data_IF_656287986167
#
_entry.id   IF_656287986167
#
_cell.length_a   1.000
_cell.length_b   1.000
_cell.length_c   1.000
_cell.angle_alpha   90.00
_cell.angle_beta   90.00
_cell.angle_gamma   90.00
#
_symmetry.space_group_name_H-M   'P 1'
#
loop_
_entity.id
_entity.type
_entity.pdbx_description
1 polymer ?
#
# COMPACT_ATOMS: atom_id res chain seq x y z
N UNK A 1 14.93 -14.94 9.19
CA UNK A 1 13.63 -15.11 9.15
C UNK A 1 13.27 -13.91 7.79
N UNK A 2 12.25 -14.49 7.35
CA UNK A 2 12.04 -13.71 6.40
C UNK A 2 10.87 -12.46 6.74
N UNK A 3 10.46 -11.23 6.26
CA UNK A 3 9.85 -10.09 7.01
C UNK A 3 8.39 -10.72 6.67
N UNK A 4 8.00 -11.50 5.93
CA UNK A 4 6.53 -12.10 5.78
C UNK A 4 5.76 -13.32 7.10
N UNK A 5 7.50 -13.76 7.99
CA UNK A 5 7.15 -14.66 8.99
C UNK A 5 6.34 -14.31 10.20
N UNK A 6 4.47 -14.24 9.95
CA UNK A 6 3.70 -14.55 10.70
C UNK A 6 3.61 -13.90 12.70
N UNK A 7 4.44 -12.90 13.02
CA UNK A 7 4.80 -12.91 14.21
C UNK A 7 5.09 -11.32 14.40
N UNK A 8 3.40 -10.66 15.36
CA UNK A 8 3.97 -9.38 16.11
C UNK A 8 3.88 -7.89 15.08
N UNK A 9 4.09 -7.85 13.82
CA UNK A 9 4.17 -6.46 13.20
C UNK A 9 3.29 -5.57 13.05
N UNK A 10 2.03 -5.62 13.97
CA UNK A 10 1.41 -4.13 14.36
C UNK A 10 1.25 -4.00 15.67
N UNK A 11 1.50 -4.80 16.28
CA UNK A 11 1.78 -4.70 17.81
C UNK A 11 2.89 -4.69 18.83
N UNK A 12 3.93 -5.10 17.87
CA UNK A 12 5.46 -5.10 17.91
C UNK A 12 6.14 -6.39 18.28
N UNK A 13 7.20 -6.65 17.83
CA UNK A 13 7.92 -7.79 18.41
C UNK A 13 8.81 -6.67 19.33
N UNK A 14 9.61 -7.48 19.78
CA UNK A 14 11.46 -7.23 20.56
C UNK A 14 11.88 -6.28 19.91
N UNK A 15 12.07 -6.89 18.54
CA UNK A 15 13.08 -5.92 17.61
C UNK A 15 12.18 -4.26 16.90
N UNK A 16 10.82 -4.38 17.34
CA UNK A 16 10.25 -3.03 16.94
C UNK A 16 9.18 -3.44 17.89
N UNK A 17 9.40 -3.08 18.94
CA UNK A 17 8.17 -2.72 20.18
C UNK A 17 6.73 -1.67 19.65
N UNK A 18 5.76 -1.65 20.14
CA UNK A 18 4.26 -1.36 20.13
C UNK A 18 4.60 0.47 21.07
N UNK A 19 4.54 1.45 20.91
CA UNK A 19 3.82 1.83 19.06
C UNK A 19 4.29 1.86 18.16
N UNK A 20 5.93 1.76 17.85
CA UNK A 20 6.26 1.91 16.65
C UNK A 20 5.83 0.72 15.27
N UNK A 21 5.88 0.26 16.39
CA UNK A 21 5.04 -1.08 14.95
C UNK A 21 4.00 -0.68 14.56
N UNK A 22 3.02 -0.11 15.08
CA UNK A 22 1.78 0.46 14.28
C UNK A 22 2.23 1.46 13.22
N UNK A 23 3.17 1.96 13.47
CA UNK A 23 3.55 3.52 11.89
C UNK A 23 3.93 2.44 11.14
N UNK A 24 5.03 1.25 11.26
CA UNK A 24 5.75 0.99 10.39
C UNK A 24 4.73 -0.27 9.73
N UNK A 25 3.95 -0.93 10.30
CA UNK A 25 3.02 -1.89 9.29
C UNK A 25 1.77 -1.44 9.45
N UNK A 26 1.12 -0.87 10.31
CA UNK A 26 -0.30 0.01 10.08
C UNK A 26 0.00 1.20 8.62
N UNK A 27 0.47 1.87 9.36
CA UNK A 27 0.73 3.18 8.51
C UNK A 27 1.50 3.46 7.22
N UNK A 28 2.85 2.91 7.43
CA UNK A 28 3.84 3.18 6.26
C UNK A 28 3.65 1.74 5.54
N UNK A 29 3.57 0.34 5.80
CA UNK A 29 3.28 -0.15 4.79
C UNK A 29 2.28 -0.49 4.19
N UNK A 30 0.95 -0.97 5.05
CA UNK A 30 -0.23 -0.83 4.02
C UNK A 30 -0.96 0.35 3.68
N UNK A 31 -0.83 1.65 4.51
CA UNK A 31 -1.88 3.08 4.46
C UNK A 31 -0.99 3.46 3.63
N UNK A 32 0.05 3.67 3.51
CA UNK A 32 0.80 4.74 2.58
C UNK A 32 1.19 4.13 1.31
N UNK A 33 1.86 2.85 1.65
CA UNK A 33 2.71 2.04 0.32
C UNK A 33 2.00 1.25 -0.48
N UNK A 34 0.62 0.40 0.45
CA UNK A 34 -0.27 -0.37 -0.31
C UNK A 34 -1.22 0.28 -0.64
N UNK A 35 -1.93 0.81 -0.27
CA UNK A 35 -3.05 1.60 -0.19
C UNK A 35 -2.87 3.30 -1.28
N UNK A 36 -2.43 3.85 -0.03
CA UNK A 36 -1.70 5.22 -1.18
C UNK A 36 -1.07 4.82 -2.24
N UNK A 37 0.33 4.12 -2.38
CA UNK A 37 0.88 4.28 -3.79
C UNK A 37 0.19 3.19 -4.38
N UNK A 38 -0.18 2.36 -4.07
CA UNK A 38 -0.17 0.79 -4.60
C UNK A 38 -1.86 1.06 -5.69
N UNK A 39 -2.55 1.20 -4.62
CA UNK A 39 -4.35 1.57 -4.84
C UNK A 39 -4.55 3.17 -5.32
N UNK A 40 -4.13 3.64 -4.69
CA UNK A 40 -4.79 5.27 -4.80
C UNK A 40 -4.02 6.29 -6.44
N UNK A 41 -2.65 5.88 -5.88
CA UNK A 41 -1.71 6.99 -7.23
C UNK A 41 -1.87 6.08 -7.99
N UNK A 42 -1.25 4.63 -8.19
CA UNK A 42 -2.06 4.02 -9.39
C UNK A 42 -2.90 4.03 -10.23
N UNK A 43 -4.52 4.05 -9.59
CA UNK A 43 -6.02 4.37 -10.18
C UNK A 43 -5.73 5.62 -10.73
N UNK A 44 -5.44 6.60 -9.81
CA UNK A 44 -5.41 7.98 -10.53
C UNK A 44 -4.23 8.48 -11.48
N UNK A 45 -3.03 7.67 -11.40
CA UNK A 45 -2.43 8.10 -12.87
C UNK A 45 -2.84 7.07 -13.92
N UNK A 46 -3.97 6.23 -13.79
CA UNK A 46 -4.68 5.39 -15.39
C UNK A 46 -5.89 5.86 -15.47
N UNK A 47 -6.31 6.79 -14.73
CA UNK A 47 -7.39 7.70 -14.87
C UNK A 47 -7.19 9.08 -15.61
N UNK A 48 -5.92 9.55 -15.42
CA UNK A 48 -5.47 10.39 -15.77
C UNK A 48 -5.22 10.74 -17.74
N UNK A 49 -5.89 12.08 -17.78
CA UNK A 49 -5.16 11.59 -19.50
C UNK A 49 -3.40 12.22 -19.99
N UNK A 50 -2.81 12.49 -19.02
CA UNK A 50 -1.12 11.84 -19.17
C UNK A 50 -0.41 10.54 -18.59
N UNK A 51 -0.63 10.10 -20.09
CA UNK A 51 0.51 9.33 -20.50
C UNK A 51 1.57 8.98 -19.19
N UNK A 52 2.29 10.51 -18.92
CA UNK A 52 3.73 10.44 -18.38
C UNK A 52 3.37 10.08 -16.73
N UNK A 53 2.19 10.49 -16.06
CA UNK A 53 1.63 9.89 -14.60
C UNK A 53 1.81 8.83 -14.29
N UNK A 54 1.50 7.56 -15.60
CA UNK A 54 1.58 6.07 -15.44
C UNK A 54 2.73 5.50 -14.98
N UNK A 55 3.98 6.51 -16.49
CA UNK A 55 5.18 5.96 -17.01
C UNK A 55 5.96 6.26 -15.50
N UNK A 56 5.97 7.40 -15.08
CA UNK A 56 6.82 8.22 -13.80
C UNK A 56 6.26 7.52 -12.67
N UNK A 57 5.06 6.83 -12.13
CA UNK A 57 4.99 6.48 -11.30
C UNK A 57 5.43 4.54 -10.83
N UNK A 58 5.23 4.22 -12.75
CA UNK A 58 6.01 2.54 -12.71
C UNK A 58 6.98 2.26 -12.67
N UNK A 59 7.93 4.16 -12.95
CA UNK A 59 9.22 3.65 -13.37
C UNK A 59 10.03 4.20 -11.88
N UNK A 60 9.15 5.08 -11.12
CA UNK A 60 9.39 5.10 -9.41
C UNK A 60 9.90 4.31 -9.00
N UNK A 61 7.97 3.07 -8.88
CA UNK A 61 7.91 1.84 -8.30
C UNK A 61 9.04 0.86 -8.68
N UNK A 62 9.71 0.87 -9.74
CA UNK A 62 10.44 0.13 -10.41
C UNK A 62 11.77 0.07 -9.68
N UNK A 63 12.09 1.48 -9.49
CA UNK A 63 13.58 1.60 -8.51
C UNK A 63 13.87 1.66 -7.47
N UNK A 64 12.72 1.69 -6.95
CA UNK A 64 12.60 1.87 -5.51
C UNK A 64 12.50 -0.13 -4.63
N UNK A 65 11.51 -0.68 -5.95
CA UNK A 65 11.58 -1.91 -5.26
C UNK A 65 13.05 -2.56 -5.98
N UNK A 66 13.41 -2.16 -7.11
CA UNK A 66 14.82 -2.67 -7.33
C UNK A 66 15.79 -2.25 -6.37
N UNK A 67 16.03 -0.99 -5.80
CA UNK A 67 16.84 -0.67 -4.87
C UNK A 67 16.65 -1.71 -3.04
N UNK A 68 15.48 -1.24 -3.03
CA UNK A 68 14.99 -2.52 -1.68
C UNK A 68 15.05 -3.75 -1.78
N UNK A 69 15.18 -4.65 -3.13
CA UNK A 69 15.49 -5.59 -3.10
C UNK A 69 17.15 -6.25 -2.97
N UNK A 70 17.88 -5.08 -3.33
CA UNK A 70 19.44 -5.14 -2.78
C UNK A 70 19.73 -5.65 -1.50
N UNK A 71 19.25 -5.66 -0.64
CA UNK A 71 19.30 -6.02 0.43
C UNK A 71 19.04 -7.61 0.82
N UNK A 72 18.34 -8.12 -0.23
CA UNK A 72 17.71 -9.49 0.12
C UNK A 72 18.69 -10.60 0.31
N UNK A 73 19.77 -10.71 -0.61
CA UNK A 73 20.97 -11.41 -0.13
C UNK A 73 21.74 -11.74 1.35
N UNK A 74 21.78 -10.68 1.89
CA UNK A 74 21.61 -10.44 2.93
C UNK A 74 20.80 -10.84 4.20
N UNK A 75 19.49 -10.63 3.84
CA UNK A 75 18.73 -10.67 4.62
C UNK A 75 18.35 -12.82 4.38
N UNK A 76 17.88 -12.92 3.21
CA UNK A 76 18.00 -14.31 2.95
C UNK A 76 19.04 -15.26 3.05
N UNK A 77 20.44 -14.74 2.71
CA UNK A 77 21.39 -15.40 2.48
C UNK A 77 21.40 -17.04 1.77
N UNK A 78 21.60 -17.86 2.07
CA UNK A 78 21.90 -19.10 0.66
C UNK A 78 20.44 -19.32 0.86
N UNK A 79 19.32 -19.29 1.46
CA UNK A 79 18.09 -19.89 1.36
C UNK A 79 17.40 -20.20 0.53
N UNK A 80 17.57 -18.64 -0.50
CA UNK A 80 16.94 -18.57 -1.52
C UNK A 80 18.09 -18.24 -2.66
N UNK A 81 17.80 -18.09 -4.16
CA UNK A 81 18.67 -17.95 -5.24
C UNK A 81 18.43 -16.15 -5.71
N UNK A 82 19.02 -15.39 -4.71
CA UNK A 82 19.07 -14.15 -5.30
C UNK A 82 20.19 -13.46 -6.34
N UNK A 83 20.53 -14.44 -7.45
CA UNK A 83 21.08 -13.93 -8.35
C UNK A 83 20.29 -12.77 -9.75
N UNK A 84 20.44 -12.24 -10.23
CA UNK A 84 19.94 -11.19 -10.78
C UNK A 84 18.87 -11.93 -11.84
N UNK A 85 19.03 -13.39 -12.14
CA UNK A 85 18.46 -13.82 -13.30
C UNK A 85 16.64 -14.51 -12.29
N UNK A 86 17.35 -14.92 -10.93
CA UNK A 86 16.26 -15.17 -9.93
C UNK A 86 14.93 -13.81 -9.68
N UNK A 87 15.93 -12.77 -9.56
CA UNK A 87 15.56 -11.59 -9.08
C UNK A 87 14.86 -11.18 -10.12
N UNK A 88 14.92 -11.23 -11.76
CA UNK A 88 14.07 -10.99 -12.78
C UNK A 88 12.97 -11.92 -12.92
N UNK A 89 13.43 -13.14 -12.84
CA UNK A 89 12.12 -14.25 -12.81
C UNK A 89 11.03 -13.88 -11.79
N UNK A 90 11.60 -14.02 -10.40
CA UNK A 90 10.55 -13.39 -9.59
C UNK A 90 10.09 -12.16 -9.90
N UNK A 91 10.46 -10.92 -10.84
CA UNK A 91 9.94 -10.02 -10.69
C UNK A 91 8.70 -9.65 -11.26
N UNK A 92 9.12 -10.10 -13.07
CA UNK A 92 8.18 -10.61 -13.82
C UNK A 92 6.83 -11.32 -13.66
N UNK A 93 7.41 -12.21 -12.88
CA UNK A 93 6.05 -12.90 -12.25
C UNK A 93 5.06 -12.86 -11.09
N UNK A 94 5.79 -11.94 -10.34
CA UNK A 94 4.68 -11.32 -9.47
C UNK A 94 4.03 -9.64 -9.73
N UNK A 95 5.30 -9.24 -10.46
CA UNK A 95 4.95 -8.34 -11.08
C UNK A 95 3.90 -7.74 -12.29
N UNK A 96 4.11 -8.93 -13.01
CA UNK A 96 3.24 -8.93 -14.30
C UNK A 96 2.11 -9.73 -13.67
N UNK A 97 1.78 -10.22 -13.03
CA UNK A 97 0.29 -10.20 -12.04
C UNK A 97 -0.80 -8.84 -11.67
N UNK A 98 0.35 -7.64 -12.08
CA UNK A 98 -0.10 -6.55 -10.99
C UNK A 98 -1.14 -5.78 -12.32
N UNK A 99 -0.79 -5.73 -13.63
CA UNK A 99 -1.34 -5.46 -14.69
C UNK A 99 -2.80 -6.31 -14.81
N UNK A 100 -2.47 -7.64 -14.23
CA UNK A 100 -4.13 -8.68 -14.83
C UNK A 100 -4.89 -8.26 -13.55
N UNK A 101 -4.72 -7.91 -12.36
CA UNK A 101 -5.65 -7.76 -11.56
C UNK A 101 -5.70 -6.45 -11.55
N UNK A 102 -5.35 -5.24 -12.20
CA UNK A 102 -5.91 -4.15 -12.66
C UNK A 102 -6.97 -4.13 -14.05
N UNK A 103 -6.57 -4.88 -15.02
CA UNK A 103 -7.59 -5.36 -15.99
C UNK A 103 -8.76 -5.81 -15.46
N UNK A 104 -8.47 -6.99 -14.47
CA UNK A 104 -9.96 -7.49 -13.65
C UNK A 104 -10.29 -6.45 -12.97
N UNK A 105 -9.78 -5.77 -12.24
CA UNK A 105 -10.52 -4.95 -11.73
C UNK A 105 -11.52 -3.96 -12.85
N UNK A 106 -10.68 -3.21 -13.89
CA UNK A 106 -11.34 -2.65 -14.79
C UNK A 106 -12.59 -2.91 -15.68
N UNK A 107 -12.74 -4.94 -15.82
CA UNK A 107 -13.98 -5.38 -16.27
C UNK A 107 -14.97 -5.41 -15.09
N UNK A 108 -14.68 -5.95 -14.13
CA UNK A 108 -15.59 -5.79 -12.97
C UNK A 108 -15.70 -4.56 -12.07
N UNK A 109 -15.51 -3.07 -12.83
CA UNK A 109 -16.09 -2.12 -12.02
C UNK A 109 -16.88 -1.64 -12.15
N UNK A 110 -18.02 -2.44 -13.11
CA UNK A 110 -19.25 -2.25 -13.06
C UNK A 110 -19.87 -3.06 -12.26
N UNK A 111 -19.26 -4.23 -11.91
CA UNK A 111 -20.34 -5.08 -10.76
C UNK A 111 -19.96 -5.44 -9.60
N UNK A 112 -18.94 -3.85 -9.30
CA UNK A 112 -19.02 -3.27 -7.39
C UNK A 112 -19.76 -2.66 -7.62
N UNK A 113 -20.53 -1.91 -8.04
CA UNK A 113 -21.38 -0.63 -7.85
C UNK A 113 -22.89 -1.57 -7.58
N UNK A 114 -22.67 -2.48 -8.06
CA UNK A 114 -24.16 -3.93 -7.37
C UNK A 114 -23.92 -3.98 -5.97
N UNK A 115 -23.11 -4.04 -5.48
CA UNK A 115 -22.97 -4.64 -3.83
C UNK A 115 -23.60 -4.26 -3.26
N UNK A 116 -23.93 -2.91 -2.75
CA UNK A 116 -24.72 -2.31 -1.85
C UNK A 116 -24.46 -2.46 -0.59
N UNK A 117 -25.57 -2.96 0.39
CA UNK A 117 -24.78 -3.04 2.11
C UNK A 117 -24.55 -4.08 2.05
N UNK A 118 -24.04 -5.16 0.86
CA UNK A 118 -23.69 -6.64 1.35
C UNK A 118 -21.90 -6.42 1.60
N UNK A 119 -21.59 -5.69 0.90
CA UNK A 119 -20.01 -4.69 1.16
C UNK A 119 -19.70 -4.57 2.26
N UNK A 120 -20.67 -3.71 2.95
CA UNK A 120 -20.25 -2.95 4.02
C UNK A 120 -20.10 -4.68 4.86
N UNK A 121 -21.35 -5.01 5.55
CA UNK A 121 -21.47 -6.31 6.38
C UNK A 121 -20.23 -7.27 5.98
N UNK A 122 -19.46 -7.60 4.57
CA UNK A 122 -18.42 -8.16 4.21
C UNK A 122 -17.40 -7.40 4.88
N UNK A 123 -17.32 -6.14 4.75
CA UNK A 123 -16.08 -5.01 5.20
C UNK A 123 -16.14 -5.58 7.22
N UNK A 124 -17.34 -5.16 8.01
CA UNK A 124 -17.66 -5.01 8.91
C UNK A 124 -17.12 -6.66 9.48
N UNK A 125 -17.58 -7.94 8.39
CA UNK A 125 -17.38 -9.00 9.08
C UNK A 125 -15.38 -9.28 9.24
N UNK A 126 -15.16 -8.94 8.12
CA UNK A 126 -13.41 -8.89 8.35
C UNK A 126 -12.68 -8.39 9.11
N UNK A 127 -13.53 -6.91 9.31
CA UNK A 127 -12.60 -6.28 10.39
C UNK A 127 -12.98 -6.78 11.85
N UNK A 128 -14.27 -7.56 12.25
CA UNK A 128 -14.19 -8.12 13.73
C UNK A 128 -13.05 -9.35 13.69
N UNK A 129 -13.23 -10.53 12.21
CA UNK A 129 -12.45 -11.27 12.23
C UNK A 129 -10.80 -11.10 12.51
N UNK A 130 -10.38 -9.67 11.82
CA UNK A 130 -9.74 -9.82 12.29
C UNK A 130 -8.93 -9.10 13.12
N UNK A 131 -9.96 -8.37 14.00
CA UNK A 131 -9.85 -7.84 15.94
C UNK A 131 -9.68 -9.31 16.57
N UNK A 132 -10.59 -9.87 16.09
CA UNK A 132 -10.64 -11.38 17.02
C UNK A 132 -9.64 -12.44 16.75
N UNK A 133 -8.61 -12.78 15.13
CA UNK A 133 -7.74 -13.24 15.32
C UNK A 133 -6.94 -12.36 16.28
N UNK A 134 -6.39 -11.03 16.29
CA UNK A 134 -5.57 -10.49 17.20
C UNK A 134 -5.28 -10.62 18.31
N UNK A 135 -6.43 -10.54 19.26
CA UNK A 135 -6.76 -10.33 20.38
C UNK A 135 -6.69 -11.47 21.29
N UNK A 136 -6.97 -12.83 20.39
CA UNK A 136 -6.08 -14.23 20.73
C UNK A 136 -5.09 -13.84 20.77
N UNK A 137 -4.03 -13.65 20.10
CA UNK A 137 -2.45 -13.25 19.96
C UNK A 137 -1.80 -12.01 20.83
N UNK A 138 -2.29 -11.28 20.85
CA UNK A 138 -1.92 -10.14 22.09
C UNK A 138 -3.31 -9.19 22.14
N UNK A 139 -3.25 -9.41 23.72
CA UNK A 139 -4.60 -9.03 24.37
C UNK A 139 -4.70 -7.64 24.55
N UNK A 140 -3.50 -7.02 24.20
CA UNK A 140 -3.71 -5.53 24.63
C UNK A 140 -4.27 -5.17 23.36
N UNK A 141 -4.58 -5.56 21.99
CA UNK A 141 -4.93 -5.08 21.00
C UNK A 141 -6.96 -4.71 21.46
N UNK A 142 -7.02 -5.37 22.85
CA UNK A 142 -8.32 -5.55 22.33
C UNK A 142 -9.14 -4.25 23.21
N UNK A 143 -8.38 -3.24 23.63
CA UNK A 143 -8.64 -1.66 24.01
C UNK A 143 -7.95 -0.85 23.02
N UNK A 144 -6.78 -0.97 22.08
CA UNK A 144 -5.83 -0.26 21.16
C UNK A 144 -7.16 -0.15 19.77
N UNK A 145 -7.45 -1.22 19.52
CA UNK A 145 -8.05 -1.13 18.56
C UNK A 145 -9.04 -0.52 18.04
N UNK A 146 -10.23 -0.98 18.93
CA UNK A 146 -11.36 0.24 19.06
C UNK A 146 -11.63 1.34 19.52
N UNK A 147 -10.25 2.01 19.75
CA UNK A 147 -9.82 3.72 19.66
C UNK A 147 -9.48 3.76 18.43
N UNK A 148 -8.34 3.38 17.90
CA UNK A 148 -7.84 3.36 16.51
C UNK A 148 -8.86 3.53 15.40
N UNK A 149 -9.46 2.61 15.30
CA UNK A 149 -10.75 2.23 14.38
C UNK A 149 -11.68 3.12 14.80
N UNK A 150 -12.15 3.85 16.00
CA UNK A 150 -12.79 4.94 16.01
C UNK A 150 -12.27 6.07 15.72
N UNK A 151 -11.23 6.63 15.16
CA UNK A 151 -10.64 7.68 15.48
C UNK A 151 -10.41 7.51 14.25
N UNK A 152 -10.07 6.61 13.15
CA UNK A 152 -10.54 6.62 12.06
C UNK A 152 -11.68 6.86 11.39
N UNK A 153 -12.88 6.27 12.00
CA UNK A 153 -14.29 6.01 11.57
C UNK A 153 -14.42 7.60 11.61
N UNK A 154 -14.70 8.21 12.97
CA UNK A 154 -14.97 9.27 12.82
C UNK A 154 -14.41 10.29 11.64
N UNK A 155 -13.07 10.56 11.49
CA UNK A 155 -11.99 11.03 10.48
C UNK A 155 -13.04 10.99 9.09
N UNK A 156 -13.16 9.52 8.94
CA UNK A 156 -14.00 9.42 7.53
C UNK A 156 -15.38 9.86 7.18
N UNK A 157 -16.11 9.87 8.48
CA UNK A 157 -17.51 10.05 8.78
C UNK A 157 -17.50 11.83 8.78
N UNK A 158 -17.04 12.28 9.14
CA UNK A 158 -16.41 14.16 9.05
C UNK A 158 -16.32 14.55 7.04
N UNK A 159 -15.18 13.09 7.13
CA UNK A 159 -14.67 13.29 5.49
C UNK A 159 -15.92 13.86 4.82
N UNK A 160 -16.27 12.22 4.66
CA UNK A 160 -17.68 11.92 3.82
C UNK A 160 -18.69 13.31 3.35
N UNK A 161 -19.39 13.75 5.17
CA UNK A 161 -20.12 14.73 4.93
C UNK A 161 -19.65 15.96 4.34
N UNK A 162 -18.27 16.46 4.07
CA UNK A 162 -17.59 17.22 3.68
C UNK A 162 -17.42 16.96 1.95
N UNK A 163 -16.64 16.13 1.74
CA UNK A 163 -16.18 15.82 0.64
C UNK A 163 -16.69 15.92 -0.86
N UNK A 164 -16.74 16.55 -1.88
CA UNK A 164 -17.31 17.16 -3.04
C UNK A 164 -16.24 16.48 -3.86
N UNK A 165 -15.71 15.26 -3.88
CA UNK A 165 -14.88 14.94 -5.10
C UNK A 165 -15.34 13.63 -5.52
N UNK A 166 -15.05 12.79 -6.33
CA UNK A 166 -15.81 11.44 -6.32
C UNK A 166 -14.74 10.34 -5.56
N UNK A 167 -15.57 9.11 -5.23
CA UNK A 167 -15.02 8.19 -4.38
C UNK A 167 -13.98 7.80 -5.44
N UNK A 168 -13.42 7.00 -4.94
CA UNK A 168 -11.89 6.26 -5.23
C UNK A 168 -12.69 5.06 -6.12
N UNK A 169 -13.86 4.71 -5.71
CA UNK A 169 -14.85 3.43 -5.80
C UNK A 169 -15.60 3.77 -7.41
N UNK A 170 -15.66 5.27 -7.48
CA UNK A 170 -16.46 5.59 -8.53
C UNK A 170 -15.53 6.07 -9.74
N UNK A 171 -14.13 6.42 -9.27
CA UNK A 171 -13.18 6.74 -10.12
C UNK A 171 -12.78 5.31 -10.61
N UNK A 172 -12.99 4.21 -10.31
CA UNK A 172 -12.74 2.77 -10.79
C UNK A 172 -13.72 2.28 -12.04
N UNK A 173 -15.38 2.85 -11.40
CA UNK A 173 -16.20 2.57 -12.25
C UNK A 173 -16.28 3.78 -13.52
N UNK A 174 -15.68 4.56 -13.66
CA UNK A 174 -15.50 5.66 -14.68
C UNK A 174 -14.84 4.70 -15.87
N UNK A 175 -13.85 3.56 -15.23
CA UNK A 175 -12.89 2.82 -16.11
C UNK A 175 -11.74 3.78 -16.49
N UNK A 176 -10.42 2.76 -17.41
CA UNK A 176 -8.95 3.41 -17.62
C UNK A 176 -8.75 2.60 -19.03
N UNK A 177 -8.03 3.53 -19.59
CA UNK A 177 -7.14 2.99 -21.08
C UNK A 177 -6.82 1.67 -20.56
N UNK A 178 -7.01 0.70 -21.72
CA UNK A 178 -5.68 -0.44 -21.11
C UNK A 178 -4.24 -0.10 -21.48
N UNK A 179 -3.69 0.72 -22.29
CA UNK A 179 -2.71 1.00 -22.95
C UNK A 179 -1.88 1.58 -21.39
N UNK A 180 -2.71 2.05 -20.60
CA UNK A 180 -1.90 2.48 -19.22
C UNK A 180 -1.62 1.67 -18.32
N UNK A 181 -2.08 0.54 -18.35
CA UNK A 181 -1.93 -0.31 -17.80
C UNK A 181 -0.65 -1.26 -18.19
N UNK A 182 -0.18 -1.27 -19.69
CA UNK A 182 1.12 -1.73 -19.88
C UNK A 182 2.35 -1.12 -19.24
N UNK A 183 2.33 0.57 -19.06
CA UNK A 183 3.48 1.20 -18.25
C UNK A 183 3.68 0.61 -17.08
N UNK A 184 2.21 -0.19 -16.34
CA UNK A 184 3.50 -1.01 -15.06
C UNK A 184 4.08 -2.03 -15.36
N UNK A 185 4.02 -2.90 -16.09
CA UNK A 185 5.18 -4.10 -17.05
C UNK A 185 6.72 -3.14 -16.73
N UNK A 186 6.58 -1.80 -16.71
CA UNK A 186 7.85 -1.02 -16.38
C UNK A 186 8.49 -1.46 -15.36
N UNK A 187 7.80 -1.34 -14.20
CA UNK A 187 8.05 -1.58 -12.75
C UNK A 187 8.94 -2.72 -12.54
N UNK A 188 8.37 -4.09 -13.39
CA UNK A 188 9.68 -5.05 -13.11
C UNK A 188 10.67 -5.54 -13.98
N UNK A 189 11.20 -4.56 -14.74
CA UNK A 189 12.12 -4.29 -15.92
C UNK A 189 13.05 -3.61 -15.04
N UNK A 190 12.51 -2.48 -14.85
CA UNK A 190 13.12 -1.10 -14.01
C UNK A 190 13.81 -1.79 -12.93
N UNK A 191 13.06 -2.60 -11.77
CA UNK A 191 13.44 -3.24 -10.92
C UNK A 191 14.45 -4.12 -10.66
N UNK A 192 14.59 -5.18 -11.73
CA UNK A 192 15.39 -6.00 -12.64
C UNK A 192 16.56 -5.26 -13.23
N UNK A 193 16.26 -4.24 -13.89
CA UNK A 193 18.15 -3.53 -13.98
C UNK A 193 18.38 -2.54 -13.12
N UNK A 194 17.73 -2.04 -12.55
CA UNK A 194 18.14 -1.45 -11.10
C UNK A 194 19.08 -2.28 -9.82
N UNK A 195 18.59 -3.51 -9.16
CA UNK A 195 18.79 -4.77 -8.76
C UNK A 195 20.18 -4.78 -9.49
N UNK A 196 19.59 -5.61 -10.45
CA UNK A 196 21.47 -5.89 -11.15
C UNK A 196 22.74 -5.15 -11.36
N UNK A 197 22.25 -3.75 -11.52
CA UNK A 197 23.23 -2.94 -11.59
C UNK A 197 23.88 -2.73 -10.36
N UNK A 198 23.14 -2.95 -9.25
CA UNK A 198 23.84 -2.62 -7.68
C UNK A 198 24.25 -3.93 -7.13
N UNK A 199 23.48 -5.38 -7.50
CA UNK A 199 24.45 -6.56 -7.24
C UNK A 199 25.84 -6.38 -7.93
N UNK A 200 25.70 -6.14 -9.28
CA UNK A 200 27.59 -6.12 -9.63
C UNK A 200 28.11 -5.57 -9.09
N UNK A 201 27.73 -4.15 -8.20
CA UNK A 201 29.21 -3.03 -7.43
C UNK A 201 28.88 -3.93 -6.02
N UNK A 202 28.73 -5.05 -5.81
CA UNK A 202 28.45 -5.50 -4.67
C UNK A 202 28.37 -4.74 -3.55
N UNK A 203 26.80 -3.98 -4.02
CA UNK A 203 26.41 -2.76 -2.84
C UNK A 203 25.62 -3.82 -2.14
N UNK A 204 25.91 -3.95 -0.21
CA UNK A 204 24.47 -4.24 0.28
C UNK A 204 24.16 -3.46 1.25
N UNK A 205 23.70 -2.28 0.84
CA UNK A 205 22.85 -1.38 1.36
C UNK A 205 21.78 -2.02 2.32
N UNK A 206 21.72 -1.41 3.48
CA UNK A 206 20.71 -2.04 4.71
C UNK A 206 19.47 -0.96 3.94
N UNK A 207 18.80 -1.33 3.14
CA UNK A 207 17.72 -0.38 2.42
C UNK A 207 16.19 -0.45 2.94
N UNK A 208 16.17 -1.91 3.85
CA UNK A 208 15.09 -2.10 4.57
C UNK A 208 15.16 -1.16 5.69
N UNK A 209 16.09 -0.57 6.41
CA UNK A 209 16.31 -0.23 7.39
C UNK A 209 16.02 1.34 6.66
N UNK A 210 16.76 1.90 5.74
CA UNK A 210 16.33 3.25 5.25
C UNK A 210 14.72 3.33 5.09
N UNK A 211 14.12 2.46 4.36
CA UNK A 211 12.74 2.48 4.19
C UNK A 211 11.97 2.53 5.43
N UNK A 212 12.65 1.65 6.61
CA UNK A 212 11.63 1.64 8.12
C UNK A 212 11.80 3.15 8.65
N UNK A 213 12.96 3.79 8.78
CA UNK A 213 13.19 5.00 9.23
C UNK A 213 12.89 6.23 8.54
N UNK A 214 12.43 6.14 7.73
CA UNK A 214 11.66 7.36 5.93
C UNK A 214 10.42 7.03 6.26
N UNK A 215 9.44 5.78 6.13
CA UNK A 215 8.51 5.74 6.05
C UNK A 215 7.58 5.59 7.10
N UNK A 216 8.36 5.03 8.56
CA UNK A 216 7.67 5.27 9.46
C UNK A 216 7.30 6.47 10.36
N UNK A 217 8.28 7.40 9.98
CA UNK A 217 7.85 8.85 10.50
C UNK A 217 6.37 9.48 9.43
N UNK A 218 6.89 9.23 8.18
CA UNK A 218 6.07 9.63 7.25
C UNK A 218 4.85 9.43 7.41
N UNK A 219 4.31 7.73 7.67
CA UNK A 219 3.20 7.27 8.08
C UNK A 219 2.60 8.50 8.85
N UNK A 220 2.87 8.37 10.14
CA UNK A 220 2.56 9.28 11.00
C UNK A 220 2.33 10.60 10.76
N UNK A 221 2.96 11.21 9.73
CA UNK A 221 2.84 12.94 9.65
C UNK A 221 1.64 12.74 8.72
N UNK A 222 1.86 11.86 7.43
CA UNK A 222 0.43 11.79 6.55
C UNK A 222 -1.18 11.83 7.52
N UNK A 223 -0.76 10.62 8.26
CA UNK A 223 -2.23 10.15 8.89
C UNK A 223 -2.41 11.50 10.15
N UNK A 224 -1.24 12.08 10.50
CA UNK A 224 -1.76 13.58 11.58
C UNK A 224 -2.19 14.85 10.60
N UNK A 225 -1.49 14.53 9.39
CA UNK A 225 -2.09 15.78 7.94
C UNK A 225 -3.43 15.36 7.90
N UNK A 226 -3.74 14.16 7.27
CA UNK A 226 -5.32 13.57 6.90
C UNK A 226 -6.14 14.26 8.15
N UNK A 227 -5.99 13.55 8.89
CA UNK A 227 -7.21 13.69 10.19
C UNK A 227 -7.18 15.21 10.44
N UNK A 228 -5.82 16.16 10.45
CA UNK A 228 -6.01 17.62 10.31
C UNK A 228 -7.05 18.31 9.73
N UNK A 229 -6.67 17.60 8.53
CA UNK A 229 -7.43 18.16 7.18
C UNK A 229 -9.09 18.11 7.25
N UNK A 230 -9.61 16.87 7.79
CA UNK A 230 -10.78 16.42 8.16
C UNK A 230 -11.14 17.69 8.89
N UNK A 231 -10.66 17.81 9.79
CA UNK A 231 -11.25 19.07 11.08
C UNK A 231 -11.54 20.07 10.57
N UNK A 232 -10.04 20.60 10.05
CA UNK A 232 -10.12 22.28 9.75
C UNK A 232 -10.53 22.42 8.17
N UNK A 233 -11.07 22.06 7.15
CA UNK A 233 -11.67 22.37 6.23
C UNK A 233 -12.57 22.22 6.64
N UNK A 234 -12.98 23.69 6.91
CA UNK A 234 -14.23 24.16 7.10
C UNK A 234 -15.16 23.82 5.85
N UNK A 235 -16.28 22.92 5.44
CA UNK A 235 -16.99 22.94 4.13
C UNK A 235 -17.53 24.63 4.02
N UNK A 236 -17.32 24.69 2.81
CA UNK A 236 -18.01 26.03 1.93
C UNK A 236 -19.10 25.40 2.05
N UNK A 237 -19.93 25.45 3.00
CA UNK A 237 -21.42 25.98 3.22
C UNK A 237 -21.73 26.98 2.05
N UNK A 238 -21.36 26.73 0.95
CA UNK A 238 -22.05 27.36 0.50
C UNK A 238 -23.70 27.27 0.69
N UNK A 239 -24.59 27.89 1.32
CA UNK A 239 -25.81 28.63 1.01
C UNK A 239 -26.65 28.00 -0.48
N UNK A 240 -27.27 26.83 -0.21
CA UNK A 240 -28.61 27.37 -1.70
C UNK A 240 -29.33 28.58 -0.78
#
# INVERSE_FOLDING_TARGET
MGEGGLVTTLYGSPDNPFPISISWTGLAWHALLTIGVGWYATLTAFVSPNWKRSFTLSLSIGLVWGLWGVFWPSELGSTCDTSPTAFLLHSICFGGLLPLAWLGIRYSGQAVQQWGNKSWWAMVALVVLIIAIRIIATPEAAWILPVLVGIVFIALSHWRKRSTGPDSILLMATGFPKGRVLWFLLAPLVSSASYACLWHVDQKLPTNVLLFLITTPLGFIVFGWCLWKCWTLKGNLGNP
#
